data_IF_292281044060
#
_entry.id   IF_292281044060
#
_cell.length_a   1.000
_cell.length_b   1.000
_cell.length_c   1.000
_cell.angle_alpha   90.00
_cell.angle_beta   90.00
_cell.angle_gamma   90.00
#
_symmetry.space_group_name_H-M   'P 1'
#
loop_
_entity.id
_entity.type
_entity.pdbx_description
1 polymer ?
#
# COMPACT_ATOMS: atom_id res chain seq x y z
N UNK A 1 -0.56 -18.53 -22.34
CA UNK A 1 -1.25 -17.45 -21.44
C UNK A 1 -0.70 -17.34 -19.98
N UNK A 2 0.06 -17.98 -19.54
CA UNK A 2 0.33 -17.74 -18.20
C UNK A 2 1.62 -16.23 -18.36
N UNK A 3 3.10 -16.58 -19.08
CA UNK A 3 3.45 -15.23 -19.21
C UNK A 3 2.79 -13.87 -19.65
N UNK A 4 1.59 -13.50 -19.28
CA UNK A 4 0.99 -12.17 -19.23
C UNK A 4 0.18 -12.18 -18.09
N UNK A 5 0.75 -12.92 -16.81
CA UNK A 5 0.14 -12.88 -15.31
C UNK A 5 1.23 -13.10 -14.69
N UNK A 6 2.55 -12.91 -14.85
CA UNK A 6 4.07 -13.33 -13.86
C UNK A 6 4.24 -12.15 -12.90
N UNK A 7 3.55 -10.95 -12.61
CA UNK A 7 3.61 -9.82 -11.91
C UNK A 7 2.78 -10.04 -10.73
N UNK A 8 1.45 -10.71 -11.38
CA UNK A 8 0.63 -10.70 -9.89
C UNK A 8 0.69 -12.41 -9.06
N UNK A 9 1.25 -12.93 -9.96
CA UNK A 9 1.90 -14.20 -9.11
C UNK A 9 3.11 -14.14 -8.92
N UNK A 10 3.90 -13.01 -8.98
CA UNK A 10 5.25 -12.79 -8.03
C UNK A 10 4.77 -11.97 -6.71
N UNK A 11 3.42 -10.98 -7.34
CA UNK A 11 3.17 -10.32 -5.94
C UNK A 11 2.64 -11.32 -4.96
N UNK A 12 1.64 -11.99 -5.51
CA UNK A 12 1.20 -13.08 -5.11
C UNK A 12 1.90 -13.89 -3.85
N UNK A 13 2.91 -14.45 -4.59
CA UNK A 13 3.51 -15.24 -3.68
C UNK A 13 4.47 -15.12 -2.67
N UNK A 14 4.81 -13.41 -2.35
CA UNK A 14 5.33 -12.90 -2.09
C UNK A 14 4.73 -12.72 -0.57
N UNK A 15 3.59 -12.15 -1.05
CA UNK A 15 2.64 -11.85 0.03
C UNK A 15 2.00 -13.00 0.51
N UNK A 16 2.16 -14.04 0.31
CA UNK A 16 1.68 -15.21 0.69
C UNK A 16 2.69 -15.94 1.87
N UNK A 17 3.80 -15.96 0.67
CA UNK A 17 5.19 -16.15 1.69
C UNK A 17 5.41 -15.57 2.94
N UNK A 18 5.23 -14.36 2.79
CA UNK A 18 5.82 -13.64 4.12
C UNK A 18 4.72 -13.41 5.00
N UNK A 19 3.75 -14.15 5.04
CA UNK A 19 2.30 -14.16 5.73
C UNK A 19 2.47 -15.96 6.52
N UNK A 20 2.77 -16.69 5.50
CA UNK A 20 2.94 -18.43 5.91
C UNK A 20 4.12 -18.71 6.73
N UNK A 21 5.53 -17.90 6.17
CA UNK A 21 6.60 -18.27 6.77
C UNK A 21 6.93 -17.05 7.48
N UNK A 22 6.86 -17.20 8.77
CA UNK A 22 7.50 -16.11 9.64
C UNK A 22 9.01 -15.60 9.51
N UNK A 23 9.33 -16.65 9.27
CA UNK A 23 11.22 -15.37 8.87
C UNK A 23 11.16 -15.31 7.81
N UNK A 24 10.24 -15.07 7.08
CA UNK A 24 9.87 -14.47 5.70
C UNK A 24 9.05 -13.13 5.40
N UNK A 25 8.94 -12.40 6.75
CA UNK A 25 7.91 -11.43 6.30
C UNK A 25 8.33 -10.29 6.06
N UNK A 26 9.90 -10.15 5.79
CA UNK A 26 10.62 -9.03 5.10
C UNK A 26 9.86 -8.80 4.03
N UNK A 27 9.80 -9.91 3.05
CA UNK A 27 9.26 -10.14 1.66
C UNK A 27 7.29 -8.68 1.60
N UNK A 28 7.13 -8.77 2.67
CA UNK A 28 6.24 -7.43 2.55
C UNK A 28 6.98 -6.30 2.40
N UNK A 29 7.97 -5.91 2.47
CA UNK A 29 8.35 -4.81 2.17
C UNK A 29 8.72 -4.75 0.58
N UNK A 30 8.83 -5.63 -0.33
CA UNK A 30 8.65 -5.89 -1.75
C UNK A 30 7.25 -6.58 -2.50
N UNK A 31 6.34 -7.04 -2.00
CA UNK A 31 5.45 -7.72 -2.11
C UNK A 31 4.83 -6.83 -3.08
N UNK A 32 4.21 -5.76 -3.10
CA UNK A 32 3.66 -5.24 -4.21
C UNK A 32 4.06 -4.55 -5.02
N UNK A 33 5.36 -4.23 -5.14
CA UNK A 33 5.90 -3.90 -6.43
C UNK A 33 5.64 -4.15 -7.77
N UNK A 34 5.92 -5.56 -7.79
CA UNK A 34 5.41 -6.26 -9.36
C UNK A 34 4.12 -5.91 -9.83
N UNK A 35 3.31 -5.85 -8.55
CA UNK A 35 1.82 -5.30 -8.69
C UNK A 35 1.51 -4.08 -9.14
N UNK A 36 2.16 -2.93 -8.56
CA UNK A 36 2.02 -1.73 -8.93
C UNK A 36 2.73 -1.36 -10.07
N UNK A 37 3.91 -2.04 -10.58
CA UNK A 37 4.33 -1.87 -11.77
C UNK A 37 3.62 -2.04 -12.98
N UNK A 38 2.97 -3.55 -12.66
CA UNK A 38 1.88 -4.00 -13.81
C UNK A 38 0.31 -2.97 -14.04
N UNK A 39 0.15 -2.53 -12.62
CA UNK A 39 -0.99 -1.05 -12.95
C UNK A 39 -0.47 -0.38 -13.41
N UNK A 40 0.56 0.36 -13.44
CA UNK A 40 0.77 1.23 -13.43
C UNK A 40 0.97 1.88 -15.03
N UNK A 41 1.69 0.09 -15.84
CA UNK A 41 2.02 0.03 -17.38
C UNK A 41 0.90 -0.42 -18.32
N UNK A 42 0.25 -1.24 -17.35
CA UNK A 42 -0.80 -1.83 -18.37
C UNK A 42 -1.83 -1.09 -18.51
N UNK A 43 -2.53 -0.97 -19.78
CA UNK A 43 -3.98 -0.27 -19.79
C UNK A 43 -5.36 -1.21 -20.09
N UNK A 44 -4.98 -2.79 -19.68
CA UNK A 44 -5.76 -4.14 -20.23
C UNK A 44 -6.79 -3.85 -18.61
N UNK A 45 -7.46 -3.36 -18.46
CA UNK A 45 -8.49 -3.39 -17.17
C UNK A 45 -8.47 -4.56 -16.81
N UNK A 46 -9.78 -5.18 -17.57
CA UNK A 46 -9.88 -6.78 -17.22
C UNK A 46 -8.93 -7.27 -16.93
N UNK A 47 -7.58 -7.38 -17.62
CA UNK A 47 -6.27 -8.16 -17.03
C UNK A 47 -6.02 -7.86 -15.39
N UNK A 48 -5.98 -6.77 -15.51
CA UNK A 48 -5.80 -5.79 -14.19
C UNK A 48 -6.76 -6.30 -13.00
N UNK A 49 -8.21 -6.26 -13.04
CA UNK A 49 -8.88 -6.81 -12.71
C UNK A 49 -8.68 -8.38 -11.80
N UNK A 50 -8.27 -8.93 -12.72
CA UNK A 50 -8.17 -10.61 -12.67
C UNK A 50 -7.07 -10.42 -11.66
N UNK A 51 -6.02 -10.08 -12.27
CA UNK A 51 -4.59 -9.76 -11.19
C UNK A 51 -4.97 -8.97 -9.75
N UNK A 52 -5.67 -7.86 -9.61
CA UNK A 52 -5.93 -7.43 -8.03
C UNK A 52 -6.23 -8.69 -7.38
N UNK A 53 -7.49 -10.03 -8.18
CA UNK A 53 -8.35 -10.84 -7.18
C UNK A 53 -7.41 -11.31 -7.18
N UNK A 54 -6.68 -12.28 -7.92
CA UNK A 54 -5.28 -12.91 -7.47
C UNK A 54 -4.67 -13.04 -6.89
N UNK A 55 -4.29 -11.40 -6.98
CA UNK A 55 -3.20 -11.25 -5.54
C UNK A 55 -4.08 -11.03 -3.92
N UNK A 56 -4.78 -10.99 -4.12
CA UNK A 56 -5.82 -10.21 -2.89
C UNK A 56 -6.26 -11.78 -2.46
N UNK A 57 -6.65 -12.30 -3.41
CA UNK A 57 -7.16 -13.86 -2.86
C UNK A 57 -5.96 -14.61 -2.19
N UNK A 58 -4.66 -14.47 -2.93
CA UNK A 58 -3.89 -15.30 -2.35
C UNK A 58 -3.27 -14.76 -1.01
N UNK A 59 -3.70 -13.30 -0.89
CA UNK A 59 -2.86 -12.80 0.43
C UNK A 59 -3.91 -13.05 1.77
N UNK A 60 -5.36 -12.88 1.36
CA UNK A 60 -6.28 -13.50 2.46
C UNK A 60 -6.30 -14.72 2.48
N UNK A 61 -5.47 -16.05 1.44
CA UNK A 61 -6.13 -17.28 1.74
C UNK A 61 -4.33 -17.30 2.87
N UNK A 62 -3.39 -16.78 2.67
CA UNK A 62 -2.45 -17.21 3.03
C UNK A 62 -2.38 -16.48 4.68
N UNK A 63 -3.42 -15.58 4.74
CA UNK A 63 -3.89 -15.03 6.41
C UNK A 63 -4.61 -16.25 7.24
N UNK A 64 -5.67 -16.79 6.27
CA UNK A 64 -6.46 -17.63 7.02
C UNK A 64 -5.80 -19.04 6.97
N UNK A 65 -4.74 -19.25 6.59
CA UNK A 65 -3.59 -20.74 6.97
C UNK A 65 -2.84 -20.32 7.70
N UNK A 66 -2.51 -19.20 8.41
CA UNK A 66 -1.28 -18.27 9.40
C UNK A 66 -1.73 -19.13 10.38
N UNK A 67 -0.56 -19.19 11.59
CA UNK A 67 -1.30 -19.64 13.12
C UNK A 67 -2.00 -18.66 14.08
N UNK A 68 -1.76 -17.49 13.37
CA UNK A 68 -2.67 -16.64 14.15
C UNK A 68 -3.98 -16.74 13.12
N UNK A 69 -5.51 -16.62 13.72
CA UNK A 69 -7.09 -17.00 13.55
C UNK A 69 -6.84 -15.14 13.10
N UNK A 70 -6.30 -15.01 11.68
CA UNK A 70 -6.36 -13.41 11.82
C UNK A 70 -7.47 -12.78 11.33
N UNK A 71 -8.59 -11.68 12.16
CA UNK A 71 -9.83 -11.48 12.38
C UNK A 71 -9.65 -10.80 11.06
N UNK A 72 -8.64 -10.15 10.50
CA UNK A 72 -8.90 -9.55 9.14
C UNK A 72 -8.21 -9.67 8.15
N UNK A 73 -9.31 -9.91 7.12
CA UNK A 73 -8.90 -9.69 5.35
C UNK A 73 -8.36 -8.68 4.82
N UNK A 74 -7.67 -8.50 3.43
CA UNK A 74 -7.33 -7.38 2.59
C UNK A 74 -8.46 -6.74 1.96
N UNK A 75 -9.79 -7.19 2.26
CA UNK A 75 -11.04 -7.09 1.42
C UNK A 75 -10.95 -5.55 1.12
N UNK A 76 -11.10 -4.32 1.59
CA UNK A 76 -10.47 -2.49 1.50
C UNK A 76 -9.49 -2.62 0.94
N UNK A 77 -8.41 -3.20 1.09
CA UNK A 77 -7.15 -2.78 0.27
C UNK A 77 -7.65 -3.43 -1.02
N UNK A 78 -8.14 -4.46 -1.57
CA UNK A 78 -8.07 -4.74 -2.33
C UNK A 78 -9.35 -3.90 -3.35
N UNK A 79 -10.52 -3.51 -2.73
CA UNK A 79 -11.25 -2.21 -3.20
C UNK A 79 -10.43 -1.05 -3.37
N UNK A 80 -9.82 -0.99 -2.30
CA UNK A 80 -8.30 0.75 -3.10
C UNK A 80 -8.15 0.32 -4.32
N UNK A 81 -7.15 -1.01 -4.64
CA UNK A 81 -6.59 -1.11 -5.77
C UNK A 81 -7.51 -0.98 -7.21
N UNK A 82 -9.02 -1.58 -6.84
CA UNK A 82 -9.87 -1.63 -8.23
C UNK A 82 -10.47 0.18 -8.39
N UNK A 83 -10.33 0.88 -7.13
CA UNK A 83 -10.62 2.32 -7.26
C UNK A 83 -9.39 2.91 -7.97
N UNK A 84 -8.14 2.75 -7.48
CA UNK A 84 -6.94 2.83 -8.20
C UNK A 84 -7.06 2.47 -9.36
N UNK A 85 -7.47 1.79 -9.97
CA UNK A 85 -7.36 0.90 -11.49
C UNK A 85 -8.09 2.31 -12.15
N UNK A 86 -9.90 1.99 -11.79
CA UNK A 86 -10.92 2.70 -12.40
C UNK A 86 -10.56 3.87 -12.23
N UNK A 87 -9.64 5.20 -11.78
CA UNK A 87 -9.27 6.55 -11.48
C UNK A 87 -7.77 6.61 -12.45
N UNK A 88 -7.09 5.83 -12.44
CA UNK A 88 -5.46 5.98 -12.99
C UNK A 88 -5.57 6.40 -14.09
N UNK A 89 -6.16 6.43 -15.09
CA UNK A 89 -6.55 6.86 -16.38
C UNK A 89 -6.98 8.49 -16.48
N UNK A 90 -7.37 8.76 -15.86
CA UNK A 90 -8.16 9.84 -15.81
C UNK A 90 -7.65 11.22 -15.12
N UNK A 91 -6.87 10.94 -13.79
CA UNK A 91 -5.85 11.15 -12.99
C UNK A 91 -4.35 11.67 -13.51
N UNK A 92 -4.52 11.07 -14.64
CA UNK A 92 -2.76 10.99 -14.73
C UNK A 92 -1.57 10.39 -14.21
N UNK A 93 -0.56 10.49 -14.49
CA UNK A 93 0.51 9.62 -14.36
C UNK A 93 1.13 9.97 -12.19
N UNK A 94 1.26 11.38 -12.17
CA UNK A 94 1.45 11.27 -10.48
C UNK A 94 0.31 11.54 -10.23
N UNK A 95 -0.68 12.38 -10.08
CA UNK A 95 -1.71 12.44 -9.18
C UNK A 95 -1.93 10.72 -9.22
N UNK A 96 -2.45 9.81 -10.14
CA UNK A 96 -3.09 8.36 -9.73
C UNK A 96 -2.09 7.81 -8.95
N UNK A 97 -0.94 8.21 -8.72
CA UNK A 97 0.52 7.27 -7.59
C UNK A 97 0.27 7.75 -6.58
N UNK A 98 -0.35 9.30 -6.19
CA UNK A 98 -0.69 9.53 -4.82
C UNK A 98 -2.41 9.05 -4.76
N UNK A 99 -3.07 8.78 -5.55
CA UNK A 99 -4.50 8.41 -5.09
C UNK A 99 -4.44 6.64 -4.63
N UNK A 100 -3.37 5.64 -5.22
CA UNK A 100 -2.87 4.31 -4.69
C UNK A 100 -2.11 4.57 -3.33
N UNK A 101 -1.79 5.55 -3.02
CA UNK A 101 -1.41 5.55 -1.81
C UNK A 101 -2.45 6.31 -0.87
N UNK A 102 -3.16 6.74 -1.04
CA UNK A 102 -4.23 7.31 0.00
C UNK A 102 -5.74 6.51 -0.54
N UNK A 103 -6.08 6.00 -1.34
CA UNK A 103 -6.80 4.65 -1.23
C UNK A 103 -6.45 3.69 -0.32
N UNK A 104 -5.66 3.37 -0.19
CA UNK A 104 -4.90 2.05 0.24
C UNK A 104 -5.07 2.48 1.95
N UNK A 105 -4.14 4.10 2.17
CA UNK A 105 -4.22 4.17 3.86
C UNK A 105 -5.89 4.03 3.75
N UNK A 106 -6.56 4.85 3.38
CA UNK A 106 -8.07 5.28 3.57
C UNK A 106 -8.84 3.59 4.05
N UNK A 107 -8.24 2.83 3.24
CA UNK A 107 -9.09 0.96 3.41
C UNK A 107 -8.71 0.96 4.53
N UNK A 108 -7.57 1.27 5.10
CA UNK A 108 -7.11 0.57 6.39
C UNK A 108 -6.98 1.29 7.08
N UNK A 109 -7.49 2.85 7.37
CA UNK A 109 -8.02 3.21 8.27
C UNK A 109 -10.04 3.03 8.53
N UNK A 110 -10.30 3.09 7.59
CA UNK A 110 -12.01 2.42 7.83
C UNK A 110 -12.09 1.54 8.67
N UNK A 111 -11.54 0.45 8.96
CA UNK A 111 -11.49 -0.53 9.77
C UNK A 111 -11.45 0.06 11.43
N UNK A 112 -10.46 1.49 11.65
CA UNK A 112 -11.01 1.73 13.35
C UNK A 112 -11.75 2.92 13.29
N UNK A 113 -12.72 3.54 11.93
CA UNK A 113 -13.38 4.63 12.14
C UNK A 113 -14.84 3.93 12.48
N UNK A 114 -14.95 2.53 11.61
CA UNK A 114 -16.46 2.27 11.58
C UNK A 114 -16.02 0.46 11.94
N UNK A 115 -16.91 0.25 13.48
CA UNK A 115 -16.70 -1.11 13.81
C UNK A 115 -17.25 -2.00 12.68
N UNK A 116 -17.80 -1.66 11.81
CA UNK A 116 -18.47 -2.21 10.62
C UNK A 116 -17.06 -3.29 9.73
N UNK A 117 -16.57 -2.43 9.76
CA UNK A 117 -15.51 -2.77 8.65
C UNK A 117 -13.78 -3.29 9.50
N UNK A 118 -14.27 -3.45 11.04
CA UNK A 118 -12.99 -3.60 11.95
C UNK A 118 -12.21 -4.98 11.69
N UNK A 119 -12.76 -5.94 10.86
CA UNK A 119 -12.52 -7.20 9.76
C UNK A 119 -11.98 -7.22 8.65
N UNK A 120 -12.72 -6.04 7.82
CA UNK A 120 -12.70 -5.98 6.06
C UNK A 120 -11.30 -5.50 5.50
N UNK A 121 -10.01 -5.15 6.45
CA UNK A 121 -8.88 -4.77 6.04
C UNK A 121 -7.87 -5.45 6.90
N UNK A 122 -6.60 -5.31 6.32
CA UNK A 122 -5.65 -6.14 6.82
C UNK A 122 -4.50 -5.08 6.73
N UNK A 123 -4.30 -4.47 7.78
CA UNK A 123 -2.74 -3.64 7.82
C UNK A 123 -1.73 -4.35 7.15
N UNK A 124 -0.95 -3.20 6.22
CA UNK A 124 0.25 -4.06 5.30
C UNK A 124 1.13 -3.79 6.44
N UNK A 125 1.59 -3.17 7.30
CA UNK A 125 2.43 -3.09 7.86
C UNK A 125 2.71 -3.96 9.34
N UNK A 126 1.53 -4.82 9.49
CA UNK A 126 1.57 -5.46 10.77
C UNK A 126 2.97 -6.25 10.98
N UNK A 127 3.43 -6.68 9.76
CA UNK A 127 4.71 -7.52 10.46
C UNK A 127 5.74 -6.73 10.30
N UNK A 128 6.01 -5.46 10.20
CA UNK A 128 6.70 -4.41 11.22
C UNK A 128 6.84 -4.74 12.45
N UNK A 129 5.30 -5.20 13.31
CA UNK A 129 5.45 -4.82 14.66
C UNK A 129 6.33 -6.03 15.57
N UNK A 130 6.13 -7.01 14.50
CA UNK A 130 7.20 -8.64 15.16
C UNK A 130 8.67 -7.87 14.90
N UNK A 131 9.09 -6.77 14.59
CA UNK A 131 10.44 -6.35 14.57
C UNK A 131 10.82 -5.26 15.86
N UNK A 132 11.54 -5.83 16.83
CA UNK A 132 11.71 -5.36 18.08
C UNK A 132 12.96 -4.22 17.63
N UNK A 133 13.24 -4.01 16.65
CA UNK A 133 14.12 -2.49 16.06
C UNK A 133 13.43 -1.73 15.61
N UNK A 134 12.19 -2.05 15.03
CA UNK A 134 11.39 -1.23 14.71
C UNK A 134 10.06 -0.54 15.29
N UNK A 135 10.09 -0.84 16.63
CA UNK A 135 9.57 -0.25 17.96
C UNK A 135 9.42 1.30 17.90
N UNK A 136 10.43 1.57 18.40
CA UNK A 136 10.79 3.15 18.25
C UNK A 136 9.96 4.02 17.39
N UNK A 137 10.23 3.79 16.26
CA UNK A 137 9.70 4.33 14.68
C UNK A 137 8.41 4.09 14.71
N UNK A 138 7.84 3.09 14.91
CA UNK A 138 6.47 2.64 14.97
C UNK A 138 5.57 3.56 15.84
N UNK A 139 6.52 3.58 17.14
CA UNK A 139 5.97 4.68 18.36
C UNK A 139 5.92 6.20 17.93
N UNK A 140 6.22 6.92 16.93
CA UNK A 140 6.32 7.83 16.19
C UNK A 140 5.47 8.07 15.10
N UNK A 141 5.40 6.59 14.23
CA UNK A 141 4.77 6.83 12.68
C UNK A 141 3.42 6.39 12.93
N UNK A 142 3.11 5.48 13.86
CA UNK A 142 1.90 4.89 13.74
C UNK A 142 1.81 3.98 12.84
N UNK A 143 0.77 3.09 12.95
CA UNK A 143 0.38 1.68 11.73
C UNK A 143 0.31 2.49 10.64
N UNK A 144 -0.60 3.10 10.07
CA UNK A 144 -0.70 3.84 8.72
C UNK A 144 0.71 4.73 8.46
N UNK A 145 1.02 5.62 9.35
CA UNK A 145 2.27 5.84 8.84
C UNK A 145 3.24 4.92 8.48
N UNK A 146 3.03 3.61 9.15
CA UNK A 146 4.14 2.62 8.44
C UNK A 146 4.20 2.02 7.33
N UNK A 147 2.40 1.77 6.77
CA UNK A 147 2.27 1.01 5.75
C UNK A 147 2.34 2.50 4.72
N UNK A 148 2.26 3.75 5.10
CA UNK A 148 2.32 5.02 4.16
C UNK A 148 4.11 4.40 3.50
N UNK A 149 4.80 4.11 4.79
CA UNK A 149 6.12 3.64 4.24
C UNK A 149 6.60 2.78 3.46
N UNK A 150 5.68 1.27 3.77
CA UNK A 150 5.76 0.42 2.99
C UNK A 150 5.43 0.46 1.43
N UNK A 151 3.85 1.19 1.44
CA UNK A 151 4.01 1.52 0.07
C UNK A 151 4.85 2.30 -0.85
N UNK A 152 5.13 3.17 0.04
CA UNK A 152 6.04 4.36 -1.12
C UNK A 152 7.39 3.42 -1.21
N UNK A 153 7.71 2.64 -0.48
CA UNK A 153 9.14 2.05 -1.18
C UNK A 153 8.83 0.83 -2.12
N UNK A 154 7.33 0.41 -1.83
CA UNK A 154 7.01 -0.72 -3.30
C UNK A 154 7.09 0.02 -4.53
N UNK A 155 6.03 1.52 -3.91
CA UNK A 155 6.26 2.48 -5.61
C UNK A 155 7.44 2.78 -6.06
N UNK A 156 8.48 3.19 -5.41
CA UNK A 156 9.95 3.70 -5.67
C UNK A 156 10.36 2.43 -6.24
N UNK A 157 10.14 1.17 -5.80
CA UNK A 157 10.79 -0.22 -6.43
C UNK A 157 9.90 -0.41 -7.79
N UNK A 158 8.88 -0.47 -7.73
CA UNK A 158 8.42 -0.34 -9.02
C UNK A 158 8.72 0.84 -10.30
N UNK A 159 9.16 2.12 -9.43
CA UNK A 159 9.35 2.99 -10.39
C UNK A 159 11.32 2.67 -11.19
N UNK A 160 12.43 2.58 -10.21
CA UNK A 160 13.27 1.87 -10.75
C UNK A 160 13.00 1.06 -11.32
N UNK A 161 12.16 -0.30 -11.56
CA UNK A 161 12.05 -1.52 -12.35
C UNK A 161 11.31 -0.92 -13.56
N UNK A 162 10.83 -0.14 -14.01
CA UNK A 162 10.22 0.75 -14.92
C UNK A 162 11.31 1.30 -15.85
N UNK A 163 12.51 1.47 -15.33
CA UNK A 163 13.83 1.84 -16.23
C UNK A 163 14.30 1.35 -17.03
N UNK A 164 14.63 0.20 -16.35
CA UNK A 164 14.76 -0.64 -17.62
C UNK A 164 14.05 -1.19 -17.94
N UNK A 165 14.65 -2.61 -19.17
CA UNK A 165 13.26 -3.06 -19.58
C UNK A 165 12.70 -3.72 -19.29
N UNK A 166 11.19 -3.23 -20.27
CA UNK A 166 9.94 -3.14 -19.36
C UNK A 166 9.23 -4.74 -18.99
N UNK A 167 9.82 -5.82 -19.31
CA UNK A 167 9.24 -7.03 -18.96
C UNK A 167 10.43 -7.96 -17.74
N UNK A 168 11.38 -6.95 -16.68
CA UNK A 168 11.96 -7.86 -16.01
C UNK A 168 12.11 -6.69 -14.91
N UNK A 169 11.71 -7.63 -13.64
CA UNK A 169 12.12 -6.37 -12.36
C UNK A 169 13.61 -6.66 -12.47
N UNK A 170 14.64 -5.40 -12.11
CA UNK A 170 15.90 -5.48 -11.68
C UNK A 170 15.56 -5.23 -10.09
N UNK A 171 15.75 -6.96 -9.65
CA UNK A 171 15.70 -7.54 -8.06
C UNK A 171 17.41 -6.88 -7.64
N UNK A 172 18.42 -6.51 -8.06
CA UNK A 172 19.90 -5.64 -7.58
C UNK A 172 19.10 -4.47 -7.79
N UNK A 173 18.14 -3.48 -8.70
CA UNK A 173 18.01 -2.18 -8.01
C UNK A 173 17.23 -1.98 -6.87
N UNK A 174 15.98 -2.78 -6.95
CA UNK A 174 15.05 -3.12 -5.89
C UNK A 174 15.50 -2.96 -4.90
N UNK A 175 16.84 -3.91 -4.62
CA UNK A 175 17.31 -4.69 -3.25
C UNK A 175 18.05 -2.88 -2.50
N UNK A 176 18.75 -2.61 -3.54
CA UNK A 176 19.76 -0.85 -3.40
C UNK A 176 18.38 -0.05 -3.49
N UNK A 177 17.73 0.40 -3.67
CA UNK A 177 16.58 1.18 -3.11
C UNK A 177 16.08 0.83 -1.91
N UNK A 178 15.66 -0.05 -1.76
CA UNK A 178 15.20 -0.42 -0.41
C UNK A 178 16.19 -0.61 0.71
N UNK A 179 17.62 -0.90 0.81
CA UNK A 179 18.10 -0.62 1.66
C UNK A 179 18.70 1.21 1.70
N UNK A 180 18.55 1.96 0.57
CA UNK A 180 18.66 3.24 0.99
C UNK A 180 17.44 3.68 1.65
N UNK A 181 16.04 3.19 1.19
CA UNK A 181 15.09 4.04 1.55
C UNK A 181 15.05 3.32 3.41
N UNK A 182 15.24 2.19 3.64
CA UNK A 182 15.10 1.64 5.51
C UNK A 182 16.52 3.24 5.99
N UNK A 183 17.40 3.43 5.39
CA UNK A 183 18.30 3.97 5.91
C UNK A 183 17.93 5.25 6.01
N UNK A 184 17.32 5.44 4.74
CA UNK A 184 16.87 7.67 5.04
C UNK A 184 15.70 7.55 6.01
N UNK A 185 14.34 6.23 6.00
CA UNK A 185 13.40 6.46 6.79
C UNK A 185 13.26 5.55 8.19
N UNK A 186 14.54 4.45 8.25
CA UNK A 186 14.05 4.15 9.64
C UNK A 186 14.94 4.30 10.32
N UNK A 187 16.80 4.08 9.95
CA UNK A 187 17.66 4.18 10.62
C UNK A 187 18.12 5.79 10.84
N UNK A 188 17.89 7.24 9.94
CA UNK A 188 18.47 8.14 9.88
C UNK A 188 17.30 8.63 11.00
N UNK A 189 16.28 8.87 10.58
CA UNK A 189 15.35 9.61 11.32
C UNK A 189 15.64 8.77 13.45
N UNK A 190 15.31 7.69 13.10
CA UNK A 190 15.99 7.23 14.67
C UNK A 190 17.47 7.57 15.34
N UNK A 191 18.22 7.44 14.62
CA UNK A 191 19.53 8.21 14.76
C UNK A 191 19.64 9.47 14.81
N UNK A 192 18.31 11.01 14.51
CA UNK A 192 18.33 11.99 14.95
C UNK A 192 16.90 12.05 16.07
N UNK A 193 16.25 11.51 16.93
CA UNK A 193 15.02 11.18 17.71
C UNK A 193 16.12 11.46 19.10
N UNK A 194 15.72 12.11 19.90
CA UNK A 194 16.19 12.38 21.05
C UNK A 194 16.24 11.32 21.96
N UNK A 195 16.89 10.70 22.57
CA UNK A 195 16.44 9.60 23.34
C UNK A 195 15.82 9.58 24.59
N UNK A 196 15.03 10.52 25.28
CA UNK A 196 14.29 11.21 25.84
C UNK A 196 13.11 10.43 25.47
N UNK A 197 12.65 10.96 23.92
CA UNK A 197 11.40 10.59 23.13
C UNK A 197 11.46 9.25 23.05
N UNK A 198 12.76 7.99 22.71
CA UNK A 198 12.87 6.67 22.28
C UNK A 198 12.39 6.46 24.09
N UNK A 199 13.17 6.89 25.31
CA UNK A 199 12.73 5.63 26.18
C UNK A 199 11.19 6.20 26.92
N UNK A 200 10.50 7.06 26.43
CA UNK A 200 8.93 7.74 27.12
C UNK A 200 8.11 6.81 26.01
N UNK A 201 8.77 6.17 25.43
CA UNK A 201 7.37 5.16 24.41
C UNK A 201 7.43 3.75 24.39
N UNK A 202 7.69 3.47 25.63
CA UNK A 202 7.74 2.09 26.33
C UNK A 202 6.54 0.99 25.69
N UNK A 203 5.48 1.68 25.66
CA UNK A 203 4.29 1.26 26.21
C UNK A 203 3.45 1.99 24.81
N UNK A 204 3.90 1.03 23.84
CA UNK A 204 3.06 0.93 22.58
C UNK A 204 1.32 0.29 22.84
N UNK A 205 0.27 0.42 22.67
CA UNK A 205 -0.83 -0.23 22.83
C UNK A 205 -0.42 -1.73 22.41
N UNK A 206 -0.71 -2.91 23.24
CA UNK A 206 -0.67 -4.00 22.54
C UNK A 206 -2.05 -3.73 21.40
N UNK A 207 -2.52 -4.93 20.34
CA UNK A 207 -3.35 -4.88 19.21
C UNK A 207 -5.13 -4.32 19.76
N UNK A 208 -5.21 -3.71 20.67
CA UNK A 208 -6.58 -2.85 21.32
C UNK A 208 -6.62 -1.44 20.20
N UNK A 209 -7.00 -1.77 19.26
CA UNK A 209 -7.49 -0.78 18.38
C UNK A 209 -7.80 0.73 18.31
N UNK A 210 -6.33 1.56 19.31
CA UNK A 210 -6.30 3.16 18.89
C UNK A 210 -5.06 2.75 18.20
N UNK A 211 -6.00 4.01 17.15
CA UNK A 211 -5.03 4.76 16.43
C UNK A 211 -4.17 5.70 17.18
N UNK A 212 -2.50 5.50 16.86
CA UNK A 212 -2.06 7.19 17.70
C UNK A 212 -2.58 8.72 16.65
N UNK A 213 -2.58 9.72 17.83
CA UNK A 213 -2.69 10.51 17.14
C UNK A 213 -1.90 10.86 15.46
N UNK A 214 -0.64 10.64 15.76
CA UNK A 214 -0.26 10.36 14.05
C UNK A 214 -1.04 9.45 12.96
N UNK A 215 -1.41 8.73 13.61
CA UNK A 215 -2.37 7.59 12.72
C UNK A 215 -3.29 8.34 12.52
N UNK A 216 -4.11 9.03 13.21
CA UNK A 216 -5.09 9.87 13.30
C UNK A 216 -5.46 11.21 12.49
N UNK A 217 -4.16 11.47 12.32
CA UNK A 217 -4.15 13.20 11.39
C UNK A 217 -3.96 12.19 9.91
N UNK A 218 -3.27 11.40 9.46
CA UNK A 218 -2.52 10.73 8.23
C UNK A 218 -4.03 9.79 7.98
N UNK A 219 -4.89 9.39 8.71
CA UNK A 219 -6.05 8.74 8.26
C UNK A 219 -7.36 10.44 7.32
N UNK A 220 -7.25 11.48 8.38
CA UNK A 220 -8.29 12.27 8.04
C UNK A 220 -7.72 12.96 6.92
N UNK A 221 -5.52 12.85 6.66
CA UNK A 221 -5.45 13.01 5.55
C UNK A 221 -5.78 12.37 4.15
N UNK A 222 -5.69 11.07 4.77
CA UNK A 222 -6.10 10.14 3.51
C UNK A 222 -7.75 10.03 2.79
N UNK A 223 -8.69 10.26 3.46
CA UNK A 223 -10.06 10.12 3.82
C UNK A 223 -9.74 11.41 3.12
N UNK A 224 -9.36 12.55 3.43
CA UNK A 224 -9.88 13.93 2.66
C UNK A 224 -8.99 14.00 1.14
N UNK A 225 -8.15 13.59 1.54
CA UNK A 225 -7.04 13.25 -0.16
C UNK A 225 -7.82 12.01 -1.16
N UNK A 226 -8.41 10.93 -0.82
CA UNK A 226 -8.32 9.87 -1.39
C UNK A 226 -10.44 10.97 -1.47
N UNK A 227 -10.70 11.75 -1.24
CA UNK A 227 -12.40 11.90 -1.50
C UNK A 227 -12.23 12.90 -2.56
N UNK A 228 -11.18 14.08 -2.42
CA UNK A 228 -10.87 15.21 -3.60
C UNK A 228 -10.13 14.42 -4.99
N UNK A 229 -9.58 13.06 -4.71
CA UNK A 229 -9.24 12.74 -6.03
C UNK A 229 -10.40 11.71 -6.71
N UNK A 230 -10.73 11.15 -6.01
CA UNK A 230 -12.57 10.55 -6.20
C UNK A 230 -13.72 11.90 -7.06
N UNK A 231 -13.57 12.57 -5.97
CA UNK A 231 -14.67 13.99 -6.63
C UNK A 231 -13.95 14.25 -8.43
N UNK A 232 -12.70 14.62 -8.53
CA UNK A 232 -11.69 15.35 -9.08
C UNK A 232 -12.28 14.44 -10.56
N UNK A 233 -11.66 12.99 -10.22
CA UNK A 233 -11.91 11.99 -11.25
C UNK A 233 -13.38 12.10 -12.12
N UNK A 234 -14.57 11.95 -11.25
CA UNK A 234 -16.15 11.92 -11.45
C UNK A 234 -16.08 13.62 -12.27
N UNK A 235 -15.85 14.52 -11.56
CA UNK A 235 -16.35 16.15 -12.33
C UNK A 235 -15.42 15.59 -13.89
N UNK A 236 -14.29 15.49 -13.77
CA UNK A 236 -13.37 15.18 -15.53
C UNK A 236 -14.07 14.35 -16.22
N UNK A 237 -14.61 13.42 -15.53
CA UNK A 237 -15.82 12.69 -16.20
C UNK A 237 -16.60 13.02 -16.70
N UNK A 238 -17.87 14.12 -16.16
CA UNK A 238 -18.78 14.45 -16.31
C UNK A 238 -18.61 15.40 -17.52
N UNK A 239 -17.41 16.38 -17.21
CA UNK A 239 -17.26 17.24 -18.23
C UNK A 239 -16.84 16.69 -19.54
N UNK A 240 -15.95 15.58 -19.72
CA UNK A 240 -15.91 15.07 -20.91
C UNK A 240 -16.88 14.06 -21.76
N UNK A 241 -17.85 13.84 -21.09
CA UNK A 241 -19.15 13.47 -21.51
C UNK A 241 -20.03 14.66 -22.02
N UNK A 242 -19.49 16.05 -21.06
CA UNK A 242 -20.66 16.76 -21.76
C UNK A 242 -20.08 17.17 -22.80
N UNK A 243 -20.73 17.53 -23.94
CA UNK A 243 -20.36 17.71 -25.21
C UNK A 243 -21.04 19.16 -25.10
N UNK A 244 -19.84 19.54 -24.42
CA UNK A 244 -19.69 21.64 -24.53
C UNK A 244 -19.27 21.55 -25.65
N UNK A 245 -20.05 22.24 -27.33
CA UNK A 245 -19.59 23.34 -28.09
C UNK A 245 -18.53 23.86 -27.95
N UNK A 246 -17.43 23.13 -28.65
CA UNK A 246 -16.13 24.14 -29.33
C UNK A 246 -16.48 24.48 -30.66
N UNK A 247 -17.16 25.78 -30.03
CA UNK A 247 -17.60 26.89 -30.68
C UNK A 247 -16.50 28.28 -30.52
N UNK A 248 -15.61 28.00 -29.35
CA UNK A 248 -15.04 29.30 -29.08
C UNK A 248 -13.54 28.97 -29.33
N UNK A 249 -13.12 27.88 -30.36
CA UNK A 249 -11.77 27.70 -30.70
C UNK A 249 -11.42 28.16 -31.81
#
# INVERSE_FOLDING_TARGET
MLKNYRPFYQSAALLYLSEIVPALFLLKFLALAPLILELRQSGKFNRNLIGIFLTMSAWSLALFLGDELSSSYPVLNGLALVLYLISKERLGPQRSSLALLFFWLSAEGLAYSFTFFENWSHPYSQALFDLQYAKNWLSITGFLGASFWLLLLNYFAAYLGSKQDRSKLNWPALLKGFGLLILLGIIFPLALSPQSTIDAISDYPSYDLKLLPADLFLQRMAYFLAFFLLLFFIVKYILRNSKRDDRFT
#
